data_IF_458739261115
#
_entry.id   IF_458739261115
#
_cell.length_a   1.000
_cell.length_b   1.000
_cell.length_c   1.000
_cell.angle_alpha   90.00
_cell.angle_beta   90.00
_cell.angle_gamma   90.00
#
_symmetry.space_group_name_H-M   'P 1'
#
loop_
_entity.id
_entity.type
_entity.pdbx_description
1 polymer ?
#
# COMPACT_ATOMS: atom_id res chain seq x y z
N UNK A 1 -20.12 43.78 1.65
CA UNK A 1 -21.15 43.65 2.35
C UNK A 1 -22.58 42.46 1.98
N UNK A 2 -23.22 41.88 3.23
CA UNK A 2 -23.74 41.26 3.38
C UNK A 2 -23.64 39.37 3.91
N UNK A 3 -23.86 39.52 5.12
CA UNK A 3 -23.40 38.46 5.69
C UNK A 3 -24.96 37.61 5.53
N UNK A 4 -25.00 36.55 5.44
CA UNK A 4 -26.01 35.25 5.64
C UNK A 4 -26.45 34.26 6.61
N UNK A 5 -26.35 34.45 7.72
CA UNK A 5 -26.35 33.51 9.17
C UNK A 5 -27.71 32.12 8.46
N UNK A 6 -27.27 31.19 8.93
CA UNK A 6 -28.03 29.96 8.76
C UNK A 6 -28.02 29.05 10.25
N UNK A 7 -29.52 29.59 10.23
CA UNK A 7 -29.53 29.18 11.95
C UNK A 7 -29.51 27.23 12.29
N UNK A 8 -29.59 26.78 13.09
CA UNK A 8 -29.50 25.49 13.63
C UNK A 8 -30.85 25.21 14.59
N UNK A 9 -30.89 23.84 14.03
CA UNK A 9 -32.44 23.69 14.63
C UNK A 9 -31.90 22.21 15.31
N UNK A 10 -31.99 22.03 16.90
CA UNK A 10 -31.87 20.71 17.40
C UNK A 10 -32.88 20.44 17.41
N UNK A 11 -32.97 19.03 17.63
CA UNK A 11 -34.49 18.26 17.94
C UNK A 11 -34.14 16.69 18.70
N UNK A 12 -34.15 16.89 20.05
CA UNK A 12 -34.16 15.66 20.71
C UNK A 12 -35.77 14.82 21.00
N UNK A 13 -35.64 13.78 20.87
CA UNK A 13 -36.17 12.63 21.33
C UNK A 13 -35.83 11.43 21.72
N UNK A 14 -36.18 11.43 23.31
CA UNK A 14 -36.24 10.65 24.11
C UNK A 14 -37.65 9.74 24.19
N UNK A 15 -37.09 8.39 24.26
CA UNK A 15 -38.32 7.34 24.66
C UNK A 15 -37.43 5.88 25.14
N UNK A 16 -37.99 5.51 25.99
CA UNK A 16 -37.64 4.70 27.27
C UNK A 16 -38.06 3.30 26.99
N UNK A 17 -37.07 2.44 27.71
CA UNK A 17 -37.80 1.57 28.29
C UNK A 17 -38.28 -0.30 27.52
N UNK A 18 -37.36 -1.39 27.82
CA UNK A 18 -38.34 -2.49 28.57
C UNK A 18 -37.30 -3.69 29.10
N UNK A 19 -36.61 -3.55 30.17
CA UNK A 19 -35.94 -4.97 30.47
C UNK A 19 -36.93 -5.94 30.27
N UNK A 20 -36.23 -6.99 29.91
CA UNK A 20 -36.36 -8.43 30.18
C UNK A 20 -35.14 -9.32 30.41
N UNK A 21 -35.03 -10.04 31.17
CA UNK A 21 -33.94 -11.77 31.24
C UNK A 21 -34.85 -12.74 31.97
N UNK A 22 -34.57 -13.32 32.23
CA UNK A 22 -33.67 -14.71 32.25
C UNK A 22 -33.68 -15.68 31.24
N UNK A 23 -32.51 -16.68 31.61
CA UNK A 23 -32.39 -17.96 30.70
C UNK A 23 -31.05 -18.55 30.77
N UNK A 24 -30.54 -18.75 31.84
CA UNK A 24 -29.16 -19.67 31.79
C UNK A 24 -29.78 -21.43 31.88
N UNK A 25 -29.15 -22.16 30.76
CA UNK A 25 -29.07 -23.50 30.60
C UNK A 25 -27.97 -23.32 30.38
N UNK A 26 -26.96 -23.94 31.30
CA UNK A 26 -25.46 -24.91 31.17
C UNK A 26 -25.63 -26.54 30.63
N UNK A 27 -24.96 -26.33 29.93
CA UNK A 27 -24.77 -28.20 29.47
C UNK A 27 -23.03 -27.81 29.44
N UNK A 28 -22.79 -29.10 30.25
CA UNK A 28 -21.41 -29.20 30.80
C UNK A 28 -20.93 -30.56 29.57
N UNK A 29 -19.85 -30.25 28.86
CA UNK A 29 -19.26 -31.15 27.84
C UNK A 29 -17.72 -31.48 28.40
N UNK A 30 -17.69 -32.82 28.77
CA UNK A 30 -16.53 -33.17 29.00
C UNK A 30 -15.80 -33.46 27.98
N UNK A 31 -14.14 -32.71 27.60
CA UNK A 31 -13.31 -33.42 26.44
C UNK A 31 -12.70 -34.73 26.42
N UNK A 32 -13.00 -35.27 25.64
CA UNK A 32 -12.27 -36.84 25.50
C UNK A 32 -11.06 -36.46 24.66
N UNK A 33 -10.26 -37.30 25.85
CA UNK A 33 -8.46 -37.54 26.07
C UNK A 33 -8.49 -38.19 24.67
N UNK A 34 -7.52 -37.58 23.54
CA UNK A 34 -6.95 -38.07 22.30
C UNK A 34 -5.34 -38.48 22.79
N UNK A 35 -5.17 -39.62 21.99
CA UNK A 35 -3.83 -40.15 22.68
C UNK A 35 -2.71 -39.29 21.77
N UNK A 36 -1.30 -39.05 22.70
CA UNK A 36 -0.30 -38.59 21.63
C UNK A 36 0.47 -39.02 20.39
N UNK A 37 -0.07 -38.50 19.61
CA UNK A 37 0.64 -38.97 17.76
C UNK A 37 2.27 -38.40 18.20
N UNK A 38 3.44 -39.58 18.19
CA UNK A 38 4.15 -38.82 17.89
C UNK A 38 4.69 -38.16 16.86
N UNK A 39 5.09 -36.62 17.05
CA UNK A 39 5.60 -35.69 16.35
C UNK A 39 7.13 -35.83 16.39
N UNK A 40 7.48 -36.59 14.33
CA UNK A 40 8.86 -36.22 13.80
C UNK A 40 9.12 -34.81 13.97
N UNK A 41 10.18 -34.50 14.63
CA UNK A 41 11.18 -33.24 14.75
C UNK A 41 12.44 -33.43 13.81
N UNK A 42 12.19 -33.73 12.10
CA UNK A 42 13.05 -33.04 11.53
C UNK A 42 13.24 -31.57 11.46
N UNK A 43 14.22 -31.15 12.95
CA UNK A 43 14.68 -29.89 12.88
C UNK A 43 16.00 -29.58 11.96
N UNK A 44 15.62 -29.28 10.63
CA UNK A 44 17.02 -28.54 9.73
C UNK A 44 16.55 -27.83 8.56
N UNK A 45 17.71 -27.01 8.02
CA UNK A 45 17.32 -25.87 7.20
C UNK A 45 16.84 -26.48 5.72
N UNK A 46 16.78 -27.67 6.06
CA UNK A 46 15.56 -28.57 4.67
C UNK A 46 14.17 -28.74 4.77
N UNK A 47 13.71 -28.48 5.69
CA UNK A 47 12.66 -28.96 6.58
C UNK A 47 11.70 -27.40 6.63
N UNK A 48 12.42 -26.25 6.54
CA UNK A 48 12.14 -24.83 6.64
C UNK A 48 12.37 -24.61 4.99
N UNK A 49 13.49 -24.82 4.11
CA UNK A 49 12.36 -24.52 2.83
C UNK A 49 12.06 -25.45 2.27
N UNK A 50 11.43 -26.52 2.71
CA UNK A 50 10.25 -27.39 2.69
C UNK A 50 8.75 -27.13 2.64
N UNK A 51 8.99 -26.36 3.87
CA UNK A 51 7.57 -25.84 4.73
C UNK A 51 7.39 -24.38 3.59
N UNK A 52 8.42 -23.57 3.72
CA UNK A 52 8.46 -21.89 2.40
C UNK A 52 7.83 -23.10 1.56
N UNK A 53 8.32 -23.69 0.71
CA UNK A 53 8.08 -24.25 -0.56
C UNK A 53 6.83 -24.43 -0.94
N UNK A 54 6.04 -25.22 -0.17
CA UNK A 54 4.33 -25.33 0.29
C UNK A 54 3.66 -24.50 0.32
N UNK A 55 4.00 -23.49 1.45
CA UNK A 55 3.24 -21.97 1.30
C UNK A 55 3.18 -21.34 0.33
N UNK A 56 4.37 -21.54 -0.35
CA UNK A 56 4.75 -20.45 -1.63
C UNK A 56 3.78 -21.49 -3.07
N UNK A 57 3.29 -22.69 -3.11
CA UNK A 57 2.57 -23.66 -4.05
C UNK A 57 1.29 -22.67 -4.40
N UNK A 58 1.15 -22.37 -5.24
CA UNK A 58 -0.58 -21.92 -5.76
C UNK A 58 -1.63 -23.07 -6.41
N UNK A 59 -2.56 -22.83 -5.48
CA UNK A 59 -3.55 -24.18 -5.75
C UNK A 59 -3.23 -24.80 -7.45
N UNK A 60 -4.00 -25.78 -7.80
CA UNK A 60 -3.81 -26.42 -8.78
C UNK A 60 -4.71 -25.61 -9.87
N UNK A 61 -4.47 -25.63 -10.91
CA UNK A 61 -4.46 -24.77 -12.01
C UNK A 61 -4.47 -23.23 -12.13
N UNK A 62 -3.91 -22.86 -11.18
CA UNK A 62 -3.51 -21.27 -10.16
C UNK A 62 -1.71 -21.45 -11.08
N UNK A 63 -1.63 -19.74 -10.62
CA UNK A 63 0.31 -19.84 -10.84
C UNK A 63 0.16 -18.56 -9.98
N UNK A 64 1.51 -18.65 -9.35
CA UNK A 64 1.71 -17.85 -8.65
C UNK A 64 2.66 -16.45 -9.08
N UNK A 65 2.08 -14.90 -8.84
CA UNK A 65 2.88 -14.40 -9.98
C UNK A 65 2.77 -12.68 -9.06
N UNK A 66 4.24 -11.61 -9.85
CA UNK A 66 4.14 -11.29 -9.42
C UNK A 66 3.57 -9.92 -10.24
N UNK A 67 3.00 -9.13 -9.90
CA UNK A 67 2.05 -8.39 -10.85
C UNK A 67 2.79 -6.61 -10.81
N UNK A 68 3.59 -6.43 -12.04
CA UNK A 68 4.37 -4.61 -12.09
C UNK A 68 3.37 -3.62 -12.38
N UNK A 69 3.32 -3.02 -11.46
CA UNK A 69 2.39 -1.83 -12.59
C UNK A 69 3.37 -0.80 -13.25
N UNK A 70 3.66 -0.60 -14.27
CA UNK A 70 4.29 0.40 -15.29
C UNK A 70 3.32 1.28 -15.21
N UNK A 71 3.76 2.73 -14.43
CA UNK A 71 2.53 3.60 -14.26
C UNK A 71 2.53 4.77 -15.50
N UNK A 72 3.53 4.77 -16.18
CA UNK A 72 3.28 5.76 -17.03
C UNK A 72 2.35 5.25 -18.82
N UNK A 73 2.77 4.23 -19.03
CA UNK A 73 2.46 3.52 -20.11
C UNK A 73 1.13 2.32 -20.19
N UNK A 74 0.76 2.97 -18.52
CA UNK A 74 -0.67 2.29 -18.45
C UNK A 74 -1.01 0.52 -18.61
N UNK A 75 0.18 -0.39 -18.17
CA UNK A 75 0.19 -1.55 -18.44
C UNK A 75 0.85 -2.51 -17.37
N UNK A 76 0.43 -3.44 -16.81
CA UNK A 76 1.32 -4.57 -16.00
C UNK A 76 1.73 -5.45 -16.84
N UNK A 77 3.50 -5.57 -16.34
CA UNK A 77 3.89 -6.57 -16.21
C UNK A 77 3.96 -7.50 -15.32
N UNK A 78 3.58 -8.93 -15.99
CA UNK A 78 3.44 -10.26 -15.39
C UNK A 78 4.40 -10.72 -15.55
N UNK A 79 5.13 -11.32 -14.10
CA UNK A 79 6.21 -11.77 -13.48
C UNK A 79 6.14 -13.32 -12.90
N UNK A 80 6.81 -14.48 -13.41
CA UNK A 80 6.73 -15.90 -12.31
C UNK A 80 7.08 -15.59 -11.00
N UNK A 81 6.21 -15.50 -10.29
CA UNK A 81 7.19 -15.43 -8.67
C UNK A 81 8.31 -15.84 -8.22
N UNK A 82 8.57 -17.34 -8.69
CA UNK A 82 9.83 -18.66 -8.49
C UNK A 82 10.56 -17.84 -9.60
N UNK A 83 10.45 -18.31 -10.47
CA UNK A 83 11.58 -18.05 -11.88
C UNK A 83 12.05 -16.47 -12.44
N UNK A 84 11.22 -15.38 -11.84
CA UNK A 84 11.80 -14.17 -12.32
C UNK A 84 11.24 -13.81 -14.08
N UNK A 85 11.00 -14.99 -14.70
CA UNK A 85 10.55 -14.89 -16.15
C UNK A 85 9.56 -14.29 -16.33
N UNK A 86 9.38 -12.87 -16.97
CA UNK A 86 8.41 -12.31 -17.63
C UNK A 86 6.92 -13.46 -18.27
N UNK A 87 5.95 -13.69 -17.98
CA UNK A 87 5.02 -14.27 -18.55
C UNK A 87 4.42 -13.24 -19.93
N UNK A 88 4.30 -12.02 -19.58
CA UNK A 88 3.52 -11.17 -21.03
C UNK A 88 3.45 -9.89 -19.81
N UNK A 89 2.75 -8.93 -21.07
CA UNK A 89 1.96 -7.86 -20.34
C UNK A 89 0.52 -7.59 -20.49
N UNK A 90 0.04 -6.86 -19.12
CA UNK A 90 -1.39 -6.74 -19.25
C UNK A 90 -1.74 -5.15 -19.85
N UNK A 91 -2.52 -4.47 -20.86
CA UNK A 91 -3.34 -3.47 -21.20
C UNK A 91 -4.28 -3.14 -19.68
N UNK A 92 -3.80 -2.03 -19.25
CA UNK A 92 -4.68 -1.70 -17.65
C UNK A 92 -5.50 -0.53 -17.84
N UNK A 93 -5.39 0.18 -19.35
CA UNK A 93 -6.61 0.80 -19.74
C UNK A 93 -6.83 0.80 -21.18
N UNK A 94 -7.53 -0.17 -20.94
CA UNK A 94 -8.73 -0.58 -23.01
C UNK A 94 -9.39 0.08 -23.05
N UNK A 95 -9.74 0.84 -22.21
CA UNK A 95 -10.55 2.15 -22.53
C UNK A 95 -10.14 3.10 -22.42
N UNK A 96 -8.86 3.83 -22.76
CA UNK A 96 -8.04 5.25 -22.99
C UNK A 96 -9.03 6.05 -23.43
N UNK A 97 -9.41 5.37 -24.45
CA UNK A 97 -10.29 6.65 -25.22
C UNK A 97 -11.56 7.26 -25.05
N UNK A 98 -12.22 6.00 -23.97
CA UNK A 98 -14.02 6.77 -23.59
C UNK A 98 -13.63 7.58 -22.80
N UNK A 99 -12.29 7.38 -22.04
CA UNK A 99 -12.19 7.81 -20.42
C UNK A 99 -11.41 9.27 -20.81
N UNK A 100 -10.62 9.17 -21.97
CA UNK A 100 -9.68 10.59 -22.57
C UNK A 100 -11.15 11.48 -22.70
N UNK A 101 -11.99 10.67 -23.27
CA UNK A 101 -13.61 11.48 -23.66
C UNK A 101 -14.32 12.05 -22.64
N UNK A 102 -14.55 11.43 -21.88
CA UNK A 102 -15.35 12.19 -20.45
C UNK A 102 -14.10 12.89 -19.62
N UNK A 103 -12.84 12.78 -19.93
CA UNK A 103 -12.39 14.09 -18.96
C UNK A 103 -12.33 15.01 -19.79
N UNK A 104 -12.00 15.43 -21.19
CA UNK A 104 -12.05 16.14 -22.24
C UNK A 104 -13.43 16.85 -21.88
N UNK A 105 -14.85 16.23 -21.96
CA UNK A 105 -16.00 17.00 -22.06
C UNK A 105 -16.53 17.27 -20.92
N UNK A 106 -15.72 16.98 -19.30
CA UNK A 106 -15.96 17.87 -17.60
C UNK A 106 -14.90 18.31 -17.31
N UNK A 107 -14.61 19.92 -17.51
CA UNK A 107 -13.82 20.95 -16.68
C UNK A 107 -13.44 20.43 -15.49
N UNK A 108 -14.04 19.89 -14.46
CA UNK A 108 -13.26 19.76 -13.18
C UNK A 108 -12.06 18.49 -13.41
N UNK A 109 -12.94 17.23 -14.45
CA UNK A 109 -12.08 16.75 -14.32
C UNK A 109 -10.66 17.03 -15.13
N UNK A 110 -10.32 17.83 -16.40
CA UNK A 110 -9.84 18.24 -16.63
C UNK A 110 -8.22 18.57 -16.33
N UNK A 111 -9.20 19.57 -15.08
CA UNK A 111 -8.50 20.35 -14.15
C UNK A 111 -7.44 19.53 -13.74
N UNK A 112 -8.32 18.45 -12.92
CA UNK A 112 -7.55 17.45 -11.80
C UNK A 112 -6.45 16.05 -13.24
N UNK A 113 -6.71 16.70 -13.84
CA UNK A 113 -5.91 15.37 -14.95
C UNK A 113 -4.78 15.91 -15.17
N UNK A 114 -4.69 17.58 -15.89
CA UNK A 114 -4.14 18.20 -15.60
C UNK A 114 -2.71 18.24 -14.27
N UNK A 115 -3.80 18.33 -13.45
CA UNK A 115 -3.26 18.75 -12.30
C UNK A 115 -2.20 17.51 -11.49
N UNK A 116 -2.85 16.69 -11.69
CA UNK A 116 -2.27 14.90 -11.78
C UNK A 116 -0.78 15.00 -12.48
N UNK A 117 -1.13 15.31 -13.65
CA UNK A 117 0.08 15.00 -14.80
C UNK A 117 1.34 15.65 -14.45
N UNK A 118 1.50 17.22 -14.03
CA UNK A 118 2.20 18.12 -13.36
C UNK A 118 2.66 18.31 -12.37
N UNK A 119 1.77 17.35 -11.46
CA UNK A 119 2.40 17.17 -10.05
C UNK A 119 2.83 15.85 -9.59
N UNK A 120 2.13 15.19 -9.15
CA UNK A 120 2.66 13.88 -8.86
C UNK A 120 2.92 12.79 -10.23
N UNK A 121 2.51 12.90 -11.38
CA UNK A 121 3.15 12.43 -12.54
C UNK A 121 4.31 12.76 -12.85
N UNK A 122 4.88 14.07 -13.01
CA UNK A 122 6.30 14.78 -12.87
C UNK A 122 6.18 14.68 -14.61
N UNK A 123 5.21 15.41 -15.31
CA UNK A 123 4.74 15.53 -16.53
C UNK A 123 4.38 14.88 -16.99
N UNK A 124 4.11 13.56 -16.48
CA UNK A 124 3.36 11.98 -17.18
C UNK A 124 2.26 11.65 -16.36
N UNK A 125 1.26 10.86 -17.51
CA UNK A 125 -0.14 10.20 -17.15
C UNK A 125 0.37 9.60 -15.80
N UNK A 126 -0.29 9.50 -14.44
CA UNK A 126 -0.24 8.44 -13.95
C UNK A 126 -1.61 7.24 -14.05
N UNK A 127 -1.51 5.97 -15.31
CA UNK A 127 -2.14 5.42 -15.46
C UNK A 127 -2.42 3.95 -14.11
N UNK A 128 -1.28 3.80 -13.88
CA UNK A 128 -1.31 2.07 -13.58
C UNK A 128 -0.73 2.27 -11.59
N UNK A 129 -1.37 2.54 -10.81
CA UNK A 129 -0.47 2.90 -9.67
C UNK A 129 -0.69 1.69 -9.11
N UNK A 130 -1.69 1.42 -8.74
CA UNK A 130 -1.64 -0.22 -7.26
C UNK A 130 -2.57 -1.01 -8.34
N UNK A 131 -2.37 -2.13 -7.55
CA UNK A 131 -3.31 -3.67 -7.99
C UNK A 131 -3.44 -4.91 -7.47
N UNK A 132 -4.38 -5.46 -7.16
CA UNK A 132 -4.45 -6.36 -6.54
C UNK A 132 -5.61 -7.48 -7.57
N UNK A 133 -4.60 -8.60 -7.53
CA UNK A 133 -5.40 -9.71 -7.77
C UNK A 133 -6.66 -10.96 -7.45
N UNK A 134 -7.76 -10.84 -7.85
CA UNK A 134 -8.53 -11.96 -7.10
C UNK A 134 -7.96 -13.76 -6.71
N UNK A 135 -8.27 -13.86 -5.73
CA UNK A 135 -7.54 -15.57 -5.15
C UNK A 135 -7.73 -16.13 -6.28
N UNK A 136 -8.59 -16.22 -7.02
CA UNK A 136 -9.32 -17.50 -7.95
C UNK A 136 -8.56 -17.35 -9.07
N UNK A 137 -7.36 -15.86 -9.39
CA UNK A 137 -6.98 -15.32 -10.92
C UNK A 137 -7.43 -15.22 -11.47
N UNK A 138 -8.84 -14.56 -11.64
CA UNK A 138 -9.86 -14.00 -12.87
C UNK A 138 -9.70 -12.67 -13.05
N UNK A 139 -9.65 -12.42 -12.19
CA UNK A 139 -9.56 -10.51 -11.81
C UNK A 139 -8.02 -10.19 -11.43
N UNK A 140 -8.27 -8.70 -11.72
CA UNK A 140 -7.41 -7.87 -11.15
C UNK A 140 -7.60 -6.53 -10.31
N UNK A 141 -7.88 -5.64 -9.84
CA UNK A 141 -7.80 -4.53 -9.71
C UNK A 141 -6.88 -3.81 -9.84
N UNK A 142 -6.79 -2.82 -10.31
CA UNK A 142 -5.74 -1.51 -10.38
C UNK A 142 -6.59 -0.18 -10.52
N UNK A 143 -5.84 0.41 -9.54
CA UNK A 143 -5.75 2.30 -9.49
C UNK A 143 -5.44 3.14 -10.67
N UNK A 144 -6.48 4.30 -11.42
CA UNK A 144 -5.53 4.21 -12.10
C UNK A 144 -5.94 6.19 -11.86
N UNK A 145 -4.97 6.68 -11.65
CA UNK A 145 -5.25 8.33 -10.69
C UNK A 145 -5.44 9.33 -11.87
N UNK A 146 -4.92 9.06 -12.89
CA UNK A 146 -5.40 10.20 -14.13
C UNK A 146 -6.52 10.06 -14.99
N UNK A 147 -7.10 8.58 -14.16
CA UNK A 147 -8.95 8.46 -14.82
C UNK A 147 -9.75 8.40 -13.78
N UNK A 148 -8.91 8.67 -11.99
CA UNK A 148 -9.94 8.86 -11.11
C UNK A 148 -10.90 7.38 -10.91
N UNK A 149 -10.53 6.12 -10.93
CA UNK A 149 -11.40 5.42 -11.09
C UNK A 149 -10.51 4.04 -10.27
N UNK A 150 -11.38 2.86 -10.57
CA UNK A 150 -10.25 1.62 -9.87
C UNK A 150 -11.31 1.14 -11.10
N UNK A 151 -10.72 -0.05 -11.84
CA UNK A 151 -11.07 -1.03 -12.61
C UNK A 151 -10.94 -2.33 -12.23
N UNK A 152 -11.51 -3.05 -12.36
CA UNK A 152 -11.26 -4.72 -12.51
C UNK A 152 -11.44 -5.49 -13.69
N UNK A 153 -10.13 -6.20 -13.75
CA UNK A 153 -9.81 -6.53 -15.28
C UNK A 153 -9.79 -7.79 -15.55
N UNK A 154 -10.36 -8.65 -16.17
CA UNK A 154 -10.43 -9.43 -16.31
C UNK A 154 -9.13 -10.36 -17.63
N UNK A 155 -8.55 -11.15 -16.49
CA UNK A 155 -7.07 -11.55 -17.20
C UNK A 155 -7.00 -13.13 -18.38
N UNK A 156 -8.48 -13.05 -18.38
CA UNK A 156 -8.47 -14.07 -19.19
C UNK A 156 -8.66 -13.57 -20.70
N UNK A 157 -9.43 -12.16 -20.55
CA UNK A 157 -9.82 -11.71 -22.06
C UNK A 157 -9.36 -10.28 -22.16
N UNK A 158 -8.84 -9.51 -21.09
CA UNK A 158 -7.74 -8.12 -20.98
C UNK A 158 -9.42 -6.87 -20.97
N UNK A 159 -10.45 -7.50 -21.00
CA UNK A 159 -11.44 -6.32 -21.07
C UNK A 159 -12.00 -5.87 -19.17
N UNK A 160 -12.37 -4.90 -18.99
CA UNK A 160 -12.81 -4.40 -17.75
C UNK A 160 -14.26 -5.04 -17.93
N UNK A 161 -14.19 -5.87 -16.77
CA UNK A 161 -15.46 -6.31 -15.76
C UNK A 161 -16.12 -5.94 -15.06
N UNK A 162 -15.56 -4.58 -14.35
CA UNK A 162 -16.33 -3.31 -13.67
C UNK A 162 -15.90 -2.44 -13.78
N UNK A 163 -15.98 -1.19 -13.47
CA UNK A 163 -15.44 0.23 -12.61
C UNK A 163 -16.17 0.31 -11.82
N UNK A 164 -14.96 1.19 -10.52
CA UNK A 164 -15.35 1.99 -9.51
C UNK A 164 -14.90 3.80 -9.88
N UNK A 165 -15.58 4.56 -10.29
CA UNK A 165 -15.40 6.12 -10.51
C UNK A 165 -15.52 6.45 -9.09
N UNK A 166 -14.04 7.24 -8.76
CA UNK A 166 -13.84 7.62 -7.67
C UNK A 166 -14.90 8.94 -7.35
N UNK A 167 -15.08 9.26 -5.78
CA UNK A 167 -16.08 10.23 -5.43
C UNK A 167 -15.06 11.55 -5.10
N UNK A 168 -14.01 11.83 -5.64
CA UNK A 168 -13.22 12.68 -5.46
C UNK A 168 -12.73 12.62 -7.40
N UNK A 169 -11.42 12.96 -7.50
CA UNK A 169 -10.42 12.83 -8.63
C UNK A 169 -9.35 12.07 -9.19
N UNK A 170 -8.82 11.61 -8.02
CA UNK A 170 -7.66 10.48 -7.78
C UNK A 170 -7.44 9.49 -6.89
N UNK A 171 -8.09 8.26 -7.75
CA UNK A 171 -7.61 7.20 -7.04
C UNK A 171 -6.59 6.91 -6.43
N UNK A 172 -5.62 6.63 -5.74
CA UNK A 172 -4.16 6.55 -4.85
C UNK A 172 -4.36 4.55 -4.71
N UNK A 173 -3.34 4.52 -3.37
CA UNK A 173 -3.14 3.17 -2.59
C UNK A 173 -4.27 2.37 -2.56
N UNK A 174 -4.19 1.63 -2.34
CA UNK A 174 -5.03 0.28 -2.21
C UNK A 174 -4.73 -0.65 -1.01
N UNK A 175 -5.26 -1.58 -0.31
CA UNK A 175 -4.94 -2.33 0.36
C UNK A 175 -6.01 -3.62 0.10
N UNK A 176 -5.48 -5.12 0.21
CA UNK A 176 -6.56 -5.93 0.26
C UNK A 176 -6.82 -6.35 1.29
N UNK A 177 -7.82 -6.91 1.23
CA UNK A 177 -8.19 -7.93 2.70
C UNK A 177 -7.03 -9.34 2.70
N UNK A 178 -7.36 -9.97 4.27
CA UNK A 178 -6.55 -10.96 4.44
C UNK A 178 -6.84 -12.04 3.19
N UNK A 179 -8.56 -12.43 3.22
CA UNK A 179 -9.51 -13.01 2.43
C UNK A 179 -9.40 -12.93 1.18
N UNK A 180 -8.73 -11.61 0.71
CA UNK A 180 -8.31 -11.96 -1.04
C UNK A 180 -10.03 -10.98 -1.17
N UNK A 181 -10.78 -10.74 -0.58
CA UNK A 181 -12.06 -10.49 -0.82
C UNK A 181 -12.44 -8.81 -1.41
N UNK A 182 -11.94 -7.91 -0.11
CA UNK A 182 -12.46 -6.80 -0.13
C UNK A 182 -10.71 -5.65 -0.56
N UNK A 183 -11.06 -4.39 -1.23
CA UNK A 183 -10.27 -3.58 -1.54
C UNK A 183 -10.50 -2.22 -0.94
N UNK A 184 -9.73 -1.56 0.21
CA UNK A 184 -9.73 -0.28 0.24
C UNK A 184 -8.82 0.29 -0.88
N UNK A 185 -9.52 1.65 -0.87
CA UNK A 185 -8.85 2.37 -1.82
C UNK A 185 -8.56 3.81 -0.70
N UNK A 186 -8.21 4.06 -1.28
CA UNK A 186 -7.82 5.89 -0.83
C UNK A 186 -8.29 7.08 -2.18
N UNK A 187 -9.00 7.76 -1.62
CA UNK A 187 -9.88 8.83 -2.40
C UNK A 187 -9.36 10.15 -2.08
N UNK A 188 -8.08 10.33 -2.57
CA UNK A 188 -7.03 11.60 -2.65
C UNK A 188 -7.95 12.82 -2.38
N UNK A 189 -8.59 13.02 -3.12
CA UNK A 189 -9.35 14.23 -3.02
C UNK A 189 -10.83 14.87 -2.97
N UNK A 190 -11.50 13.09 -1.99
CA UNK A 190 -12.51 13.08 -1.55
C UNK A 190 -12.23 12.87 0.21
N UNK A 191 -11.35 12.60 0.58
CA UNK A 191 -10.10 12.63 2.13
C UNK A 191 -10.93 11.73 2.89
N UNK A 192 -11.62 10.41 1.67
CA UNK A 192 -11.96 9.18 2.02
C UNK A 192 -11.33 7.52 1.62
N UNK A 193 -12.10 6.69 2.57
CA UNK A 193 -10.86 5.49 2.04
C UNK A 193 -12.31 4.63 1.74
N UNK A 194 -12.33 4.26 0.79
CA UNK A 194 -13.63 3.27 0.08
C UNK A 194 -13.04 1.63 0.63
N UNK A 195 -14.06 0.87 1.21
CA UNK A 195 -13.91 -0.64 1.14
C UNK A 195 -15.04 -1.23 -0.17
N UNK A 196 -14.39 -1.71 -1.30
CA UNK A 196 -15.10 -2.49 -2.67
C UNK A 196 -14.72 -3.78 -2.53
N UNK A 197 -15.84 -4.32 -3.27
CA UNK A 197 -16.05 -6.04 -3.41
C UNK A 197 -15.29 -6.10 -4.20
N UNK A 198 -13.45 -6.71 -4.17
CA UNK A 198 -13.03 -7.14 -5.45
C UNK A 198 -13.77 -8.02 -6.78
N UNK A 199 -14.47 -8.54 -6.73
CA UNK A 199 -14.79 -9.33 -7.44
C UNK A 199 -16.41 -8.37 -8.79
N UNK A 200 -16.34 -7.85 -7.78
CA UNK A 200 -17.95 -6.84 -8.89
C UNK A 200 -17.37 -5.13 -8.51
N UNK A 201 -16.66 -4.59 -7.87
CA UNK A 201 -16.31 -2.94 -8.15
C UNK A 201 -17.68 -2.45 -6.95
N UNK A 202 -18.55 -3.32 -5.98
CA UNK A 202 -19.53 -2.70 -5.62
C UNK A 202 -18.51 -1.68 -4.19
N UNK A 203 -18.91 -1.01 -4.16
CA UNK A 203 -18.42 -0.01 -2.64
C UNK A 203 -19.47 -0.50 -1.82
N UNK A 204 -18.84 -1.04 -0.73
CA UNK A 204 -19.35 -2.01 0.45
C UNK A 204 -19.79 -1.07 1.74
N UNK A 205 -18.53 0.09 2.06
CA UNK A 205 -18.42 0.77 3.36
C UNK A 205 -17.12 2.03 2.95
N UNK A 206 -17.14 3.01 4.01
CA UNK A 206 -16.18 3.89 3.75
C UNK A 206 -15.55 4.24 5.25
N UNK A 207 -14.64 4.74 5.51
CA UNK A 207 -14.44 5.54 6.59
C UNK A 207 -13.72 7.00 6.33
N UNK A 208 -13.58 7.90 7.10
CA UNK A 208 -13.47 9.38 6.80
C UNK A 208 -11.82 9.60 6.86
N UNK A 209 -10.68 10.16 6.48
CA UNK A 209 -9.26 10.18 6.81
C UNK A 209 -8.81 11.47 6.86
N UNK A 210 -7.91 11.53 7.04
CA UNK A 210 -7.58 13.34 7.19
C UNK A 210 -6.77 13.52 5.61
N UNK A 211 -6.52 14.58 5.32
CA UNK A 211 -6.43 15.08 4.04
C UNK A 211 -5.96 14.34 3.20
N UNK A 212 -5.84 14.16 1.93
CA UNK A 212 -4.96 13.44 0.96
C UNK A 212 -4.98 12.12 1.68
N UNK A 213 -5.67 10.86 2.26
CA UNK A 213 -5.85 9.39 2.06
C UNK A 213 -4.46 8.86 0.72
N UNK A 214 -3.86 8.11 1.86
CA UNK A 214 -2.33 7.60 0.97
C UNK A 214 -2.45 6.00 1.09
N UNK A 215 -1.85 5.67 2.04
CA UNK A 215 -1.29 4.18 2.52
C UNK A 215 -2.53 3.38 3.57
N UNK A 216 -2.82 2.27 2.79
CA UNK A 216 -3.50 1.36 3.30
C UNK A 216 -3.21 -0.27 3.93
N UNK A 217 -3.05 -0.67 5.01
CA UNK A 217 -2.38 -1.78 5.32
C UNK A 217 -3.64 -2.57 6.55
N UNK A 218 -4.00 -4.04 5.76
CA UNK A 218 -4.98 -4.76 7.00
C UNK A 218 -3.64 -5.28 8.05
N UNK A 219 -4.26 -5.54 8.96
CA UNK A 219 -3.80 -6.14 10.02
C UNK A 219 -3.28 -7.73 9.52
N UNK A 220 -2.86 -8.68 9.92
CA UNK A 220 -3.03 -10.39 9.22
C UNK A 220 -4.10 -10.58 9.50
N UNK A 221 -4.67 -10.57 11.23
CA UNK A 221 -6.07 -11.26 11.32
C UNK A 221 -7.48 -10.31 10.84
N UNK A 222 -6.85 -9.25 10.21
CA UNK A 222 -7.86 -8.68 9.29
C UNK A 222 -9.10 -8.18 10.17
N UNK A 223 -8.72 -7.81 11.67
CA UNK A 223 -9.41 -7.12 12.37
C UNK A 223 -9.07 -5.23 12.27
N UNK A 224 -7.97 -5.16 12.03
CA UNK A 224 -7.75 -3.54 12.17
C UNK A 224 -7.20 -3.02 10.56
N UNK A 225 -7.46 -1.82 10.12
CA UNK A 225 -6.88 -1.53 9.29
C UNK A 225 -5.38 0.10 9.53
N UNK A 226 -4.23 -0.25 8.98
CA UNK A 226 -3.36 0.92 9.83
C UNK A 226 -3.67 1.74 8.20
N UNK A 227 -3.96 3.26 8.67
CA UNK A 227 -4.17 3.76 7.45
C UNK A 227 -3.13 5.28 7.87
N UNK A 228 -2.86 5.72 6.48
CA UNK A 228 -2.22 6.95 6.93
C UNK A 228 -2.69 8.04 5.80
N UNK A 229 -2.82 9.21 6.00
CA UNK A 229 -3.05 10.25 4.98
C UNK A 229 -1.95 11.62 4.90
N UNK A 230 -1.53 11.78 4.14
CA UNK A 230 -0.30 12.92 3.35
C UNK A 230 -0.55 14.31 3.60
N UNK A 231 -1.81 14.77 3.50
CA UNK A 231 -2.15 16.34 3.82
C UNK A 231 -1.07 16.98 2.22
N UNK A 232 -1.73 18.34 2.33
CA UNK A 232 -0.22 18.88 0.91
C UNK A 232 0.89 18.71 1.42
N UNK A 233 2.07 17.71 -0.01
CA UNK A 233 3.21 17.89 0.25
C UNK A 233 3.70 18.40 -0.99
N UNK A 234 3.11 19.60 -0.85
CA UNK A 234 4.58 20.16 -1.64
C UNK A 234 5.46 21.24 -1.21
N UNK A 235 6.51 20.97 -1.82
CA UNK A 235 7.46 21.76 -1.45
C UNK A 235 7.51 23.27 -1.45
N UNK A 236 7.82 24.28 -0.97
CA UNK A 236 8.33 24.09 0.35
C UNK A 236 7.36 23.92 1.63
N UNK A 237 5.77 23.73 1.54
CA UNK A 237 5.10 23.25 2.39
C UNK A 237 5.42 22.81 3.78
N UNK A 238 6.65 21.53 3.41
CA UNK A 238 6.90 20.77 4.73
C UNK A 238 8.13 21.37 5.52
N UNK A 239 8.64 23.18 5.88
CA UNK A 239 8.48 23.73 6.33
C UNK A 239 7.36 23.74 7.98
N UNK A 240 7.75 24.33 8.38
CA UNK A 240 7.00 24.20 10.23
C UNK A 240 6.11 25.71 9.92
N UNK A 241 6.98 26.72 8.97
CA UNK A 241 6.13 27.90 9.28
C UNK A 241 4.93 27.72 8.07
N UNK A 242 4.99 26.78 7.69
CA UNK A 242 3.61 26.26 6.42
C UNK A 242 2.90 25.25 7.19
N UNK A 243 3.05 24.51 8.50
CA UNK A 243 2.29 24.11 9.39
C UNK A 243 0.66 24.09 9.39
N UNK A 244 0.26 25.36 8.83
CA UNK A 244 -1.32 25.65 8.70
C UNK A 244 -1.85 25.54 7.57
N UNK A 245 -1.17 25.52 6.76
CA UNK A 245 -1.25 24.57 4.96
C UNK A 245 -1.26 23.23 4.50
N UNK A 246 -0.50 22.42 5.26
CA UNK A 246 0.17 21.34 4.86
C UNK A 246 -1.61 20.01 5.17
N UNK A 247 -2.44 20.81 5.76
CA UNK A 247 -3.35 19.64 5.71
C UNK A 247 -3.45 18.89 6.70
N UNK A 248 -4.61 18.35 7.20
CA UNK A 248 -5.00 17.11 8.37
C UNK A 248 -4.04 15.96 8.30
N UNK A 249 -2.94 15.54 8.49
CA UNK A 249 -2.05 14.62 8.77
C UNK A 249 -2.12 13.51 9.25
N UNK A 250 -2.71 12.43 9.30
CA UNK A 250 -2.75 11.34 9.70
C UNK A 250 -1.96 9.84 9.83
N UNK A 251 -1.77 9.55 10.99
CA UNK A 251 -1.74 7.59 11.11
C UNK A 251 -2.81 7.27 11.93
N UNK A 252 -3.66 6.54 11.41
CA UNK A 252 -4.67 5.84 11.69
C UNK A 252 -4.85 4.36 12.11
N UNK A 253 -5.59 3.93 13.46
CA UNK A 253 -5.49 2.76 13.25
C UNK A 253 -7.03 2.77 13.66
N UNK A 254 -7.69 1.81 12.42
CA UNK A 254 -8.93 1.56 12.26
C UNK A 254 -9.89 0.19 12.31
N UNK A 255 -10.58 -0.18 13.29
CA UNK A 255 -11.13 -1.16 13.70
C UNK A 255 -12.26 -1.84 12.42
N UNK A 256 -11.44 -2.53 11.75
CA UNK A 256 -12.58 -3.47 10.34
C UNK A 256 -13.85 -3.80 10.78
N UNK A 257 -13.99 -4.20 11.44
CA UNK A 257 -15.56 -4.73 11.61
C UNK A 257 -16.52 -3.94 11.08
N UNK A 258 -16.57 -2.48 12.04
CA UNK A 258 -17.35 -1.56 11.80
C UNK A 258 -16.65 0.35 11.24
N UNK A 259 -15.64 -0.16 11.22
CA UNK A 259 -14.45 1.46 10.59
C UNK A 259 -14.57 2.57 11.67
N UNK A 260 -14.98 2.06 13.24
CA UNK A 260 -14.69 2.67 13.65
C UNK A 260 -13.03 2.95 13.81
N UNK A 261 -12.46 4.40 14.38
CA UNK A 261 -11.25 4.87 14.10
C UNK A 261 -11.00 4.33 16.30
N UNK A 262 -9.37 3.74 16.01
CA UNK A 262 -9.34 3.65 17.27
C UNK A 262 -8.28 4.10 17.92
N UNK A 263 -7.13 4.56 16.98
CA UNK A 263 -6.11 5.73 16.74
C UNK A 263 -6.06 6.60 16.22
N UNK A 264 -5.56 7.58 16.76
CA UNK A 264 -5.64 8.98 15.30
C UNK A 264 -4.25 10.11 16.00
N UNK A 265 -3.06 9.07 15.48
CA UNK A 265 -1.96 10.04 15.50
C UNK A 265 -1.80 11.52 14.80
N UNK A 266 -0.65 12.37 14.83
CA UNK A 266 -0.59 13.40 14.31
C UNK A 266 1.14 13.11 14.20
N UNK A 267 1.76 12.62 13.44
CA UNK A 267 3.03 12.13 13.52
C UNK A 267 4.72 13.16 13.78
N UNK A 268 3.49 14.82 12.91
CA UNK A 268 4.70 15.13 13.02
C UNK A 268 4.88 16.02 14.56
N UNK A 269 3.74 15.73 15.32
CA UNK A 269 3.79 16.53 16.58
C UNK A 269 4.87 14.99 17.51
N UNK A 270 4.30 14.07 17.08
CA UNK A 270 5.25 13.24 17.76
C UNK A 270 6.47 12.76 18.06
N UNK A 271 7.23 13.32 16.39
CA UNK A 271 8.15 13.56 16.09
C UNK A 271 8.85 14.77 16.60
N UNK A 272 8.10 15.73 17.03
CA UNK A 272 8.83 17.21 17.86
C UNK A 272 8.74 17.20 19.37
N UNK A 273 7.86 16.23 19.58
CA UNK A 273 8.10 15.35 21.15
C UNK A 273 9.16 14.44 21.49
N UNK A 274 9.97 14.06 20.17
CA UNK A 274 11.10 13.17 20.73
C UNK A 274 12.49 13.77 19.99
N UNK A 275 12.27 15.25 19.80
CA UNK A 275 13.02 16.11 19.65
C UNK A 275 13.15 15.64 18.10
N UNK A 276 12.30 15.80 17.02
CA UNK A 276 12.72 16.27 16.10
C UNK A 276 11.63 17.20 15.28
N UNK A 277 11.42 18.39 15.40
CA UNK A 277 9.86 19.11 15.12
C UNK A 277 10.51 19.71 13.33
N UNK A 278 11.43 19.78 12.84
CA UNK A 278 11.22 20.04 11.52
C UNK A 278 11.48 18.57 10.74
N UNK A 279 11.02 17.37 11.45
CA UNK A 279 10.49 16.39 10.32
C UNK A 279 9.53 16.64 9.58
N UNK A 280 8.86 16.21 8.38
CA UNK A 280 7.78 16.10 7.87
C UNK A 280 6.96 14.87 8.55
N UNK A 281 5.39 15.47 8.50
CA UNK A 281 4.44 14.25 9.16
C UNK A 281 3.37 13.59 7.97
N UNK A 282 4.09 13.67 7.28
CA UNK A 282 3.76 13.33 6.05
C UNK A 282 4.39 11.87 6.18
N UNK A 283 3.38 10.92 6.22
CA UNK A 283 3.84 8.85 6.53
C UNK A 283 3.58 8.84 5.04
N UNK A 284 4.23 8.17 4.76
CA UNK A 284 4.53 7.57 3.32
C UNK A 284 4.45 5.59 3.27
N UNK A 285 4.75 5.46 2.34
CA UNK A 285 4.86 3.90 2.42
C UNK A 285 5.11 3.20 4.53
N UNK A 286 4.58 2.20 4.77
CA UNK A 286 4.67 1.82 5.89
C UNK A 286 4.93 -0.05 5.85
N UNK A 287 5.57 -0.36 6.99
CA UNK A 287 5.72 -1.61 7.72
C UNK A 287 5.11 -2.09 8.64
N UNK A 288 4.22 -2.73 9.50
CA UNK A 288 3.91 -2.88 10.73
C UNK A 288 4.40 -4.14 10.92
N UNK A 289 4.96 -4.58 12.49
CA UNK A 289 5.70 -5.42 12.71
C UNK A 289 4.74 -6.57 13.23
N UNK A 290 5.04 -7.65 13.35
CA UNK A 290 4.16 -8.61 13.29
C UNK A 290 3.73 -9.27 14.46
N UNK A 291 4.12 -8.39 15.68
CA UNK A 291 3.69 -8.12 17.30
C UNK A 291 2.83 -7.03 17.10
N UNK A 292 2.40 -6.16 15.86
CA UNK A 292 1.43 -4.85 15.81
C UNK A 292 1.57 -3.62 16.83
N UNK A 293 2.80 -3.98 17.73
CA UNK A 293 3.40 -2.61 18.87
C UNK A 293 4.12 -1.54 17.53
N UNK A 294 4.79 -1.95 16.91
CA UNK A 294 5.82 -1.09 16.31
C UNK A 294 5.05 -1.08 14.49
N UNK A 295 5.12 0.54 14.49
CA UNK A 295 5.24 0.73 12.92
C UNK A 295 6.05 1.59 12.63
N UNK A 296 6.73 0.85 11.02
CA UNK A 296 7.88 1.68 10.17
C UNK A 296 7.45 2.26 9.53
N UNK A 297 7.45 3.94 9.37
CA UNK A 297 6.95 5.11 8.82
C UNK A 297 7.78 5.44 8.17
N UNK A 298 8.02 5.69 7.02
CA UNK A 298 8.92 6.48 5.66
C UNK A 298 8.29 7.97 6.12
N UNK A 299 8.98 9.15 6.01
CA UNK A 299 8.35 10.38 5.88
C UNK A 299 8.62 11.26 4.81
N UNK A 300 7.88 12.11 4.42
CA UNK A 300 8.38 12.76 3.38
C UNK A 300 9.84 13.94 3.36
N UNK A 301 10.47 13.61 2.63
CA UNK A 301 12.10 14.28 2.76
C UNK A 301 12.85 13.90 3.59
N UNK A 302 12.96 12.31 4.38
CA UNK A 302 13.63 12.03 5.34
C UNK A 302 14.16 10.94 4.63
N UNK A 303 15.44 10.40 4.49
CA UNK A 303 16.32 9.47 4.36
C UNK A 303 16.15 8.50 5.35
N UNK A 304 15.59 7.90 5.27
CA UNK A 304 15.50 6.57 6.33
C UNK A 304 13.88 6.43 7.04
N UNK A 305 13.73 5.79 7.87
CA UNK A 305 12.62 5.86 8.72
C UNK A 305 12.30 5.99 10.11
N UNK A 306 10.98 6.11 10.25
CA UNK A 306 11.05 6.19 12.18
C UNK A 306 10.15 4.76 12.68
N UNK A 307 10.67 4.56 13.28
CA UNK A 307 9.91 3.07 14.63
C UNK A 307 9.38 4.41 15.71
N UNK A 308 7.98 3.87 15.66
CA UNK A 308 6.49 4.02 16.39
C UNK A 308 6.27 3.02 17.22
N UNK A 309 6.47 3.43 18.49
CA UNK A 309 5.62 2.88 19.16
C UNK A 309 4.08 3.19 19.38
N UNK A 310 3.29 2.21 19.07
CA UNK A 310 1.89 2.22 18.90
C UNK A 310 1.42 2.09 20.25
N UNK A 311 2.18 1.17 21.45
CA UNK A 311 1.41 1.24 22.18
C UNK A 311 1.78 1.85 23.19
N UNK A 312 2.86 2.52 22.94
CA UNK A 312 3.35 4.03 23.98
C UNK A 312 3.20 5.19 23.03
N UNK A 313 2.36 5.29 22.06
CA UNK A 313 2.18 6.59 21.18
C UNK A 313 3.60 7.42 21.55
N UNK A 314 4.80 6.99 20.64
CA UNK A 314 5.78 7.32 20.92
C UNK A 314 6.83 6.95 19.86
N UNK A 315 7.57 8.35 19.54
CA UNK A 315 8.84 8.17 18.17
C UNK A 315 9.72 7.47 19.30
N UNK A 316 10.34 6.52 18.76
CA UNK A 316 11.41 5.39 19.75
C UNK A 316 12.69 5.52 18.99
N UNK A 317 12.71 5.97 17.69
CA UNK A 317 14.07 5.88 17.34
C UNK A 317 13.73 5.67 15.68
N UNK A 318 14.74 6.58 15.37
CA UNK A 318 15.60 6.49 13.82
C UNK A 318 16.00 5.98 13.06
N UNK A 319 15.82 5.33 12.27
CA UNK A 319 16.62 4.43 10.79
C UNK A 319 17.37 5.74 10.05
N UNK A 320 18.71 6.05 10.45
CA UNK A 320 19.10 6.86 9.51
C UNK A 320 19.74 6.68 8.24
N UNK A 321 19.44 6.36 7.33
CA UNK A 321 20.27 5.93 5.86
C UNK A 321 20.83 7.00 5.33
N UNK A 322 21.87 6.51 4.26
CA UNK A 322 22.63 7.19 3.29
C UNK A 322 21.54 8.16 2.53
N UNK A 323 22.19 9.39 2.51
CA UNK A 323 21.25 10.56 1.61
C UNK A 323 23.10 10.50 0.70
N UNK A 324 22.97 10.48 0.15
CA UNK A 324 23.26 10.71 -1.88
C UNK A 324 22.40 11.39 -2.90
N UNK A 325 21.34 12.37 -2.27
CA UNK A 325 21.05 13.31 -3.03
C UNK A 325 22.68 14.41 -3.83
N UNK A 326 23.61 14.52 -2.63
CA UNK A 326 24.99 15.36 -3.01
C UNK A 326 24.05 16.82 -3.49
N UNK A 327 23.86 17.45 -2.32
CA UNK A 327 22.85 18.55 -2.08
C UNK A 327 21.87 18.73 -3.22
N UNK A 328 20.82 17.80 -3.65
CA UNK A 328 19.91 18.25 -4.94
C UNK A 328 18.89 19.04 -3.95
N UNK A 329 18.43 20.07 -4.02
CA UNK A 329 17.14 20.36 -3.24
C UNK A 329 15.87 19.79 -3.16
N UNK A 330 15.36 20.22 -2.05
CA UNK A 330 14.21 18.98 -1.58
C UNK A 330 12.77 19.44 -2.72
N UNK A 331 13.07 20.44 -3.39
CA UNK A 331 12.00 20.90 -4.72
C UNK A 331 12.35 20.18 -5.52
N UNK A 332 12.91 18.90 -5.81
CA UNK A 332 13.39 18.21 -6.77
C UNK A 332 13.82 16.47 -6.18
N UNK A 333 12.88 16.72 -5.11
CA UNK A 333 12.57 15.17 -4.86
C UNK A 333 11.58 14.43 -5.08
N UNK A 334 11.55 13.57 -6.03
CA UNK A 334 10.35 12.92 -6.80
C UNK A 334 9.67 12.38 -5.72
N UNK A 335 8.24 12.96 -6.01
CA UNK A 335 7.21 13.14 -5.22
C UNK A 335 7.11 13.31 -4.24
N UNK A 336 8.13 14.52 -3.71
CA UNK A 336 8.71 14.76 -2.35
C UNK A 336 9.06 13.51 -1.15
N UNK A 337 9.44 12.68 -1.66
CA UNK A 337 10.20 11.26 -0.99
C UNK A 337 11.41 11.23 -1.19
N UNK A 338 12.26 11.57 -0.17
CA UNK A 338 13.66 10.82 0.03
C UNK A 338 13.70 9.55 -0.16
N UNK A 339 12.73 8.44 0.78
CA UNK A 339 12.59 7.25 0.53
C UNK A 339 11.16 6.62 -0.16
N UNK A 340 10.56 5.67 -0.31
CA UNK A 340 9.44 5.45 -0.95
C UNK A 340 9.51 4.02 -1.42
N UNK A 341 8.56 3.07 -0.66
CA UNK A 341 8.94 2.06 -0.49
C UNK A 341 9.46 0.60 0.84
N UNK A 342 8.94 0.48 1.51
CA UNK A 342 9.09 -0.12 2.66
C UNK A 342 8.33 -1.41 2.73
N UNK A 343 8.76 -2.33 2.87
CA UNK A 343 8.32 -3.77 3.38
C UNK A 343 9.66 -4.53 4.37
N UNK A 344 8.23 -5.66 4.80
CA UNK A 344 9.14 -6.15 6.57
C UNK A 344 8.99 -7.72 5.80
N UNK A 345 10.19 -8.09 6.56
CA UNK A 345 9.68 -9.96 6.09
C UNK A 345 8.77 -10.25 7.02
N UNK A 346 8.60 -11.43 6.25
CA UNK A 346 7.54 -11.90 7.45
C UNK A 346 8.01 -12.91 8.76
N UNK A 347 9.34 -12.90 8.76
CA UNK A 347 9.94 -12.91 10.64
C UNK A 347 9.82 -11.93 11.29
N UNK A 348 9.94 -10.51 10.82
CA UNK A 348 9.44 -9.47 11.65
C UNK A 348 11.42 -8.86 11.76
N UNK A 349 12.04 -9.10 11.15
CA UNK A 349 13.45 -9.05 12.11
C UNK A 349 14.05 -8.31 10.70
N UNK A 350 13.91 -8.13 9.75
CA UNK A 350 14.75 -7.34 8.38
C UNK A 350 13.53 -6.04 7.26
N UNK A 351 14.09 -5.08 7.26
CA UNK A 351 13.33 -4.49 6.39
C UNK A 351 13.94 -4.35 5.43
N UNK A 352 13.31 -3.72 3.96
CA UNK A 352 13.40 -3.78 2.64
C UNK A 352 13.43 -1.99 2.64
N UNK A 353 14.45 -1.34 2.15
CA UNK A 353 14.04 -0.25 1.77
C UNK A 353 14.24 0.54 0.51
N UNK A 354 13.39 1.30 0.29
CA UNK A 354 13.68 1.66 -1.79
C UNK A 354 14.43 2.72 -1.14
N UNK A 355 15.31 3.76 -1.76
CA UNK A 355 15.75 5.09 -1.47
C UNK A 355 15.84 5.63 -2.57
N UNK A 356 14.84 6.53 -3.04
CA UNK A 356 14.29 7.29 -4.39
C UNK A 356 15.45 8.13 -4.62
N UNK A 357 15.37 9.16 -3.72
CA UNK A 357 16.28 10.20 -4.22
C UNK A 357 18.10 9.61 -4.13
N UNK A 358 18.39 8.58 -3.56
CA UNK A 358 19.77 7.90 -3.75
C UNK A 358 19.79 6.76 -3.64
N UNK A 359 19.28 6.48 -4.72
CA UNK A 359 19.35 5.52 -6.11
C UNK A 359 19.69 4.17 -5.35
N UNK A 360 19.39 3.31 -4.14
CA UNK A 360 19.71 2.80 -4.22
C UNK A 360 18.65 1.42 -3.20
N UNK A 361 18.29 0.13 -3.26
CA UNK A 361 17.72 -0.67 -2.03
C UNK A 361 18.60 -1.15 -1.45
N UNK A 362 18.34 -1.05 0.32
CA UNK A 362 18.64 -1.93 1.06
C UNK A 362 17.91 -2.68 2.35
N UNK A 363 18.60 -3.84 2.69
CA UNK A 363 18.01 -4.42 3.63
C UNK A 363 18.55 -3.70 5.37
N UNK A 364 18.05 -3.44 5.85
CA UNK A 364 17.98 -2.99 7.13
C UNK A 364 17.34 -3.79 7.89
N UNK A 365 18.48 -4.04 9.25
CA UNK A 365 18.50 -5.28 10.07
C UNK A 365 17.38 -4.65 11.37
N UNK A 366 16.24 -4.51 11.69
CA UNK A 366 14.89 -4.26 12.55
C UNK A 366 15.57 -4.15 13.73
N UNK A 367 16.38 -4.80 14.65
CA UNK A 367 17.07 -4.81 15.92
C UNK A 367 17.79 -3.77 15.97
N UNK A 368 18.76 -3.37 14.97
CA UNK A 368 20.17 -2.96 15.40
C UNK A 368 20.28 -1.29 14.59
N UNK A 369 18.89 -1.17 13.45
CA UNK A 369 19.06 -0.84 12.26
C UNK A 369 20.14 -0.73 11.43
N UNK A 370 21.56 -1.55 11.81
CA UNK A 370 22.44 -1.55 10.65
C UNK A 370 22.09 -2.11 9.65
N UNK A 371 22.50 -1.61 8.07
CA UNK A 371 21.86 -1.48 7.14
C UNK A 371 22.90 -2.21 6.00
N UNK A 372 22.45 -2.69 4.44
CA UNK A 372 23.38 -2.88 3.68
C UNK A 372 22.58 -2.49 2.13
N UNK A 373 23.40 -1.54 1.35
CA UNK A 373 23.07 -1.06 0.15
C UNK A 373 23.09 -2.77 -0.40
N UNK A 374 21.51 -3.19 -1.53
CA UNK A 374 21.73 -4.74 -1.60
C UNK A 374 21.97 -4.39 -3.36
N UNK A 375 21.09 -3.62 -3.87
CA UNK A 375 20.82 -2.78 -5.09
C UNK A 375 20.97 -1.40 -5.59
N UNK A 376 21.17 -1.39 -6.95
CA UNK A 376 21.54 0.27 -7.61
C UNK A 376 21.21 0.75 -8.30
N UNK A 377 20.32 1.36 -8.65
CA UNK A 377 19.79 2.54 -9.62
C UNK A 377 18.90 3.33 -9.90
N UNK A 378 18.23 4.14 -10.80
CA UNK A 378 17.78 5.26 -10.66
C UNK A 378 16.10 4.94 -10.49
N UNK A 379 16.05 6.28 -9.19
CA UNK A 379 15.03 5.67 -8.33
C UNK A 379 14.03 4.60 -7.79
N UNK A 380 14.66 4.21 -7.15
CA UNK A 380 13.98 3.09 -6.75
C UNK A 380 12.51 3.75 -5.61
N UNK A 381 11.44 2.89 -6.22
CA UNK A 381 10.06 3.58 -5.59
C UNK A 381 9.44 2.42 -5.01
N UNK A 382 9.32 1.25 -5.44
CA UNK A 382 8.63 0.18 -4.54
C UNK A 382 9.30 -0.59 -3.83
N UNK A 383 9.05 -1.21 -2.67
CA UNK A 383 9.04 -2.33 -2.12
C UNK A 383 8.36 -3.23 -1.56
N UNK A 384 8.39 -4.73 -1.92
CA UNK A 384 7.40 -5.52 -1.62
C UNK A 384 8.05 -6.72 -0.97
N UNK A 385 7.04 -7.69 -0.61
CA UNK A 385 7.91 -8.99 -0.04
C UNK A 385 6.67 -10.18 -1.17
N UNK A 386 7.91 -10.96 -1.67
CA UNK A 386 7.62 -12.13 -2.48
C UNK A 386 7.56 -13.15 -2.23
N UNK A 387 7.51 -14.22 -2.91
CA UNK A 387 7.77 -15.78 -2.72
C UNK A 387 9.11 -15.98 -2.07
N UNK A 388 9.31 -17.18 -0.85
CA UNK A 388 10.22 -17.73 -0.94
C UNK A 388 11.65 -16.26 -0.21
N UNK A 389 10.58 -15.71 0.96
CA UNK A 389 11.35 -14.33 1.57
C UNK A 389 12.39 -13.80 0.82
N UNK A 390 11.80 -13.39 -0.21
CA UNK A 390 12.28 -11.86 -1.07
C UNK A 390 11.68 -10.92 -1.09
N UNK A 391 12.34 -9.77 -1.23
CA UNK A 391 11.71 -8.42 -1.51
C UNK A 391 12.12 -7.83 -2.89
N UNK A 392 10.88 -7.59 -3.78
CA UNK A 392 10.78 -7.06 -4.82
C UNK A 392 10.99 -5.50 -4.76
N UNK A 393 11.87 -4.98 -5.59
CA UNK A 393 12.04 -2.98 -5.91
C UNK A 393 11.74 -3.09 -7.31
N UNK A 394 11.18 -2.01 -7.37
CA UNK A 394 10.92 -0.96 -8.66
C UNK A 394 11.84 -0.29 -8.53
N UNK A 395 12.25 0.07 -9.90
CA UNK A 395 13.67 1.33 -10.27
C UNK A 395 12.42 1.99 -11.72
N UNK A 396 12.11 3.14 -11.01
CA UNK A 396 11.18 3.44 -11.77
C UNK A 396 11.83 4.34 -12.74
N UNK A 397 13.13 4.57 -12.78
CA UNK A 397 13.86 5.71 -13.61
C UNK A 397 14.52 4.75 -14.72
N UNK A 398 14.78 3.65 -14.16
CA UNK A 398 15.52 2.49 -14.88
C UNK A 398 14.51 0.98 -15.82
N UNK A 399 13.08 1.52 -15.62
CA UNK A 399 12.01 0.41 -16.29
C UNK A 399 12.72 -1.22 -15.88
N UNK A 400 13.19 -0.98 -14.25
CA UNK A 400 13.15 -2.79 -13.99
C UNK A 400 12.96 -2.82 -12.67
N UNK A 401 13.01 -4.15 -12.43
CA UNK A 401 12.48 -4.51 -10.87
C UNK A 401 13.88 -5.22 -10.51
N UNK A 402 14.13 -5.34 -9.13
CA UNK A 402 15.58 -6.36 -8.35
C UNK A 402 14.33 -6.96 -7.83
N UNK A 403 15.10 -7.90 -7.24
CA UNK A 403 14.96 -9.37 -6.71
C UNK A 403 15.90 -9.72 -5.29
N UNK A 404 15.70 -9.51 -3.91
CA UNK A 404 16.63 -9.41 -3.35
C UNK A 404 16.04 -10.97 -2.14
N UNK A 405 17.35 -11.21 -1.85
CA UNK A 405 16.91 -12.39 -0.84
C UNK A 405 17.58 -11.78 0.83
N UNK A 406 16.07 -12.13 1.31
CA UNK A 406 15.98 -11.50 2.52
C UNK A 406 17.39 -12.34 3.73
N UNK A 407 17.42 -13.45 3.38
CA UNK A 407 18.57 -14.47 3.86
C UNK A 407 19.53 -14.01 3.87
N UNK A 408 20.40 -14.21 2.74
CA UNK A 408 21.74 -13.72 1.80
C UNK A 408 22.09 -12.59 2.05
N UNK A 409 21.10 -11.59 2.01
CA UNK A 409 20.81 -9.80 1.72
C UNK A 409 21.53 -9.71 0.50
N UNK A 410 21.28 -10.82 -0.38
CA UNK A 410 22.02 -10.45 -1.63
C UNK A 410 20.89 -10.22 -2.63
N UNK A 411 21.06 -9.32 -3.87
CA UNK A 411 20.31 -9.31 -4.90
C UNK A 411 20.71 -10.82 -5.53
N UNK A 412 19.26 -11.07 -6.22
CA UNK A 412 19.11 -12.57 -6.82
C UNK A 412 18.46 -12.28 -8.12
N UNK A 413 18.23 -11.27 -8.51
CA UNK A 413 17.64 -11.19 -9.54
C UNK A 413 17.40 -9.86 -10.45
N UNK A 414 17.58 -9.42 -11.61
CA UNK A 414 17.05 -7.92 -12.06
C UNK A 414 16.34 -8.63 -13.54
N UNK A 415 15.62 -7.71 -13.75
CA UNK A 415 14.84 -7.89 -14.93
C UNK A 415 14.27 -6.72 -15.54
N UNK A 416 13.93 -6.61 -16.81
CA UNK A 416 13.14 -4.75 -17.74
C UNK A 416 11.51 -5.34 -17.47
N UNK A 417 11.09 -4.42 -17.13
CA UNK A 417 9.43 -4.20 -16.92
C UNK A 417 9.09 -3.21 -18.34
N UNK A 418 8.00 -2.46 -18.22
CA UNK A 418 7.81 -1.39 -18.81
C UNK A 418 8.29 -0.31 -18.56
N UNK A 419 7.18 0.99 -18.53
CA UNK A 419 7.96 2.17 -18.23
C UNK A 419 7.63 3.13 -16.77
N UNK A 420 8.32 3.23 -16.19
CA UNK A 420 8.38 3.87 -15.02
C UNK A 420 7.35 3.40 -13.90
N UNK A 421 7.80 1.94 -13.68
CA UNK A 421 7.25 0.67 -12.77
C UNK A 421 7.37 1.06 -11.52
N UNK A 422 6.07 1.31 -10.52
CA UNK A 422 5.66 1.73 -9.81
C UNK A 422 5.34 0.67 -8.41
N UNK A 423 4.22 0.14 -8.25
CA UNK A 423 3.91 -1.35 -6.96
C UNK A 423 4.29 -2.03 -8.03
N UNK A 424 4.89 -3.07 -7.02
CA UNK A 424 4.92 -4.62 -7.19
C UNK A 424 4.14 -5.27 -6.31
N UNK A 425 3.08 -6.04 -6.66
CA UNK A 425 2.09 -7.28 -5.91
C UNK A 425 2.25 -8.38 -6.32
N UNK A 426 2.22 -9.11 -5.12
CA UNK A 426 2.10 -10.96 -5.46
C UNK A 426 0.54 -11.37 -5.75
N UNK A 427 0.22 -11.74 -6.72
CA UNK A 427 -0.91 -12.32 -6.81
C UNK A 427 -1.05 -14.10 -7.44
N UNK A 428 -2.39 -14.05 -7.78
CA UNK A 428 -2.18 -15.40 -9.21
C UNK A 428 -2.96 -15.03 -9.82
N UNK A 429 -2.65 -16.16 -11.08
CA UNK A 429 -3.55 -16.03 -12.76
C UNK A 429 -3.62 -17.57 -12.64
N UNK A 430 -5.07 -17.78 -13.37
CA UNK A 430 -5.40 -18.83 -14.10
C UNK A 430 -4.39 -19.27 -15.00
N UNK A 431 -3.50 -20.18 -14.98
CA UNK A 431 -2.34 -21.10 -15.99
C UNK A 431 -3.29 -21.01 -17.29
N UNK A 432 -4.98 -20.93 -17.82
CA UNK A 432 -5.55 -20.66 -18.83
C UNK A 432 -5.57 -19.51 -19.80
N UNK A 433 -5.05 -18.41 -18.68
CA UNK A 433 -5.14 -16.92 -19.51
C UNK A 433 -3.66 -16.97 -19.38
N UNK A 434 -2.77 -17.24 -19.07
CA UNK A 434 -1.43 -16.77 -19.86
C UNK A 434 -1.30 -16.69 -21.09
N UNK A 435 -1.69 -17.35 -21.88
CA UNK A 435 -1.82 -17.38 -24.03
C UNK A 435 -2.42 -16.23 -24.01
N UNK A 436 -3.40 -14.89 -23.26
CA UNK A 436 -3.79 -13.85 -23.69
C UNK A 436 -2.90 -12.95 -23.14
N UNK A 437 -1.89 -13.14 -22.69
CA UNK A 437 -1.27 -11.60 -22.32
C UNK A 437 -0.12 -11.36 -23.47
N UNK A 438 0.17 -10.35 -23.68
CA UNK A 438 1.04 -10.06 -24.81
C UNK A 438 2.56 -9.75 -24.46
#
# INVERSE_FOLDING_TARGET
>A
MRRTTALIASGAVIAAGALLTPGVVSATAQPTKAAPGELSTATGPDAARADTARADAAPDGLRRVMFVGNNWDGTATIVNARTYKRLGTLNTIPDKDERMLEIATNPDKLAFYLAIQQGVGEGHDQYTDDMFATNDGRLVAVSRPSFADVVGINLATGKIAWRFPMEGYRADHMGVSPDGSRLLVSDSTANKVHELNIYNGKKLREFESGDTPHENNYSEDGRKIFHASIGTVYTPTDQPAFDTSKGDRRFQVVRNRDFKILENWDIGKKLAEAGHPNMSSAVRPMAIAPDERFAYLQVSFFHGFVEFDMQQERVRRLAVLPDRTNGTPREQYVLDSAHHGLAMNTAGSKLCVAGTMSDYAAIVKRKTFRHKIVAEGSKPYWATNGPANTCWVSFAGDDKVSVIDYGTEKKVATFKVGDHPQRVRVGTIRKSSLGNLR
#
